data_IF_562668582900
#
_entry.id   IF_562668582900
#
_cell.length_a   1.000
_cell.length_b   1.000
_cell.length_c   1.000
_cell.angle_alpha   90.00
_cell.angle_beta   90.00
_cell.angle_gamma   90.00
#
_symmetry.space_group_name_H-M   'P 1'
#
loop_
_entity.id
_entity.type
_entity.pdbx_description
1 polymer ?
#
# COMPACT_ATOMS: atom_id res chain seq x y z
N UNK A 1 -21.22 -7.58 1.16
CA UNK A 1 -19.94 -6.98 1.21
C UNK A 1 -19.56 -5.37 0.65
N UNK A 2 -20.62 -4.68 0.90
CA UNK A 2 -20.50 -3.16 0.37
C UNK A 2 -20.37 -2.32 1.83
N UNK A 3 -19.81 -2.49 2.94
CA UNK A 3 -19.41 -1.66 3.78
C UNK A 3 -18.51 -0.56 4.14
N UNK A 4 -17.48 -0.85 3.06
CA UNK A 4 -16.16 -0.05 3.10
C UNK A 4 -16.72 1.05 1.66
N UNK A 5 -17.77 1.57 1.08
CA UNK A 5 -18.02 2.64 0.41
C UNK A 5 -18.95 3.53 1.09
N UNK A 6 -19.28 3.59 2.23
CA UNK A 6 -19.99 4.27 3.04
C UNK A 6 -19.39 5.10 4.56
N UNK A 7 -18.49 5.97 4.34
CA UNK A 7 -18.34 6.99 5.08
C UNK A 7 -16.92 7.60 5.19
N UNK A 8 -15.58 7.00 4.76
CA UNK A 8 -14.53 7.41 5.01
C UNK A 8 -13.50 7.40 4.16
N UNK A 9 -13.69 7.60 2.46
CA UNK A 9 -12.35 7.53 1.30
C UNK A 9 -11.82 6.67 1.42
N UNK A 10 -10.63 7.53 0.82
CA UNK A 10 -8.74 6.36 0.85
C UNK A 10 -8.95 6.71 1.78
N UNK A 11 -8.85 7.28 2.65
CA UNK A 11 -8.30 7.22 4.13
C UNK A 11 -8.41 6.46 5.01
N UNK A 12 -9.92 5.76 4.77
CA UNK A 12 -10.41 4.26 5.65
C UNK A 12 -9.34 3.06 5.43
N UNK A 13 -8.89 2.85 4.30
CA UNK A 13 -7.45 1.79 3.71
C UNK A 13 -6.36 2.17 4.20
N UNK A 14 -5.87 3.49 5.03
CA UNK A 14 -4.56 3.73 5.53
C UNK A 14 -4.59 2.37 6.83
N UNK A 15 -2.74 2.34 7.11
CA UNK A 15 -2.93 0.97 8.11
C UNK A 15 -3.30 1.80 9.40
N UNK A 16 -3.63 2.78 9.83
CA UNK A 16 -4.55 3.75 11.27
C UNK A 16 -5.86 3.85 11.19
N UNK A 17 -6.67 3.39 9.94
CA UNK A 17 -7.64 3.20 10.19
C UNK A 17 -8.08 2.05 9.84
N UNK A 18 -7.42 1.29 9.74
CA UNK A 18 -7.97 -0.51 9.75
C UNK A 18 -7.92 -1.45 11.30
N UNK A 19 -9.23 -2.11 11.06
CA UNK A 19 -9.03 -3.01 13.03
C UNK A 19 -8.31 -3.75 12.92
N UNK A 20 -7.79 -4.51 13.69
CA UNK A 20 -6.80 -5.23 14.61
C UNK A 20 -6.47 -6.17 13.57
N UNK A 21 -8.16 -6.94 13.03
CA UNK A 21 -7.82 -8.24 11.90
C UNK A 21 -7.78 -7.92 10.73
N UNK A 22 -8.28 -6.55 10.20
CA UNK A 22 -7.91 -6.36 8.81
C UNK A 22 -6.56 -5.88 8.69
N UNK A 23 -5.74 -5.09 10.12
CA UNK A 23 -4.17 -5.10 9.91
C UNK A 23 -3.50 -6.74 9.59
N UNK A 24 -4.02 -7.42 10.68
CA UNK A 24 -2.97 -8.38 10.36
C UNK A 24 -3.08 -9.63 9.11
N UNK A 25 -4.16 -9.64 8.57
CA UNK A 25 -4.66 -10.15 7.25
C UNK A 25 -4.02 -9.41 6.18
N UNK A 26 -3.77 -8.06 6.31
CA UNK A 26 -3.18 -6.95 5.28
C UNK A 26 -1.43 -7.61 5.52
N UNK A 27 -1.08 -7.67 6.71
CA UNK A 27 0.85 -8.04 6.69
C UNK A 27 1.03 -9.11 6.29
N UNK A 28 -0.30 -10.41 6.95
CA UNK A 28 0.25 -11.72 6.00
C UNK A 28 0.27 -11.81 4.51
N UNK A 29 -0.57 -10.97 3.73
CA UNK A 29 -0.60 -11.14 2.81
C UNK A 29 0.78 -9.84 1.78
N UNK A 30 0.93 -9.10 2.42
CA UNK A 30 2.13 -8.20 2.44
C UNK A 30 3.63 -8.99 2.14
N UNK A 31 3.76 -9.67 3.35
CA UNK A 31 4.43 -10.72 3.27
C UNK A 31 4.39 -11.85 2.03
N UNK A 32 3.38 -12.74 1.60
CA UNK A 32 3.26 -13.43 0.55
C UNK A 32 3.24 -13.02 -0.51
N UNK A 33 3.34 -11.44 -0.87
CA UNK A 33 3.46 -11.11 -2.15
C UNK A 33 5.05 -10.36 -2.29
N UNK A 34 5.64 -10.31 -0.90
CA UNK A 34 6.90 -9.83 -0.92
C UNK A 34 7.89 -10.80 -1.11
N UNK A 35 7.12 -12.37 -0.53
CA UNK A 35 8.56 -13.46 -0.67
C UNK A 35 8.12 -14.40 -1.82
N UNK A 36 7.03 -13.70 -2.82
CA UNK A 36 6.25 -14.56 -4.22
C UNK A 36 5.70 -16.27 -3.33
N UNK A 37 5.33 -16.33 -1.83
CA UNK A 37 4.86 -17.68 -1.64
C UNK A 37 3.49 -17.41 -1.80
N UNK A 38 2.47 -16.34 -2.25
CA UNK A 38 1.49 -16.29 -2.19
C UNK A 38 0.86 -17.00 -4.14
N UNK A 39 1.70 -17.04 -5.04
CA UNK A 39 1.55 -17.43 -6.10
C UNK A 39 1.12 -18.65 -6.58
N UNK A 40 0.95 -19.82 -5.49
CA UNK A 40 0.66 -21.12 -5.85
C UNK A 40 -0.73 -20.94 -5.82
N UNK A 41 -1.26 -21.50 -6.70
CA UNK A 41 -3.00 -21.29 -7.37
C UNK A 41 -4.28 -21.84 -6.64
N UNK A 42 -4.12 -21.74 -5.55
CA UNK A 42 -4.80 -21.58 -4.13
C UNK A 42 -4.93 -20.24 -3.38
N UNK A 43 -4.68 -19.19 -4.46
CA UNK A 43 -5.04 -17.80 -3.64
C UNK A 43 -6.65 -17.75 -3.06
N UNK A 44 -6.79 -17.59 -1.94
CA UNK A 44 -8.26 -16.98 -1.54
C UNK A 44 -8.79 -16.15 -2.20
N UNK A 45 -9.59 -15.78 -2.94
CA UNK A 45 -9.60 -14.42 -4.05
C UNK A 45 -10.40 -12.89 -3.39
N UNK A 46 -9.96 -13.28 -1.65
CA UNK A 46 -10.41 -12.43 -1.18
C UNK A 46 -9.04 -11.16 -0.63
N UNK A 47 -8.14 -11.62 -1.32
CA UNK A 47 -6.34 -10.78 -1.01
C UNK A 47 -6.94 -9.52 -1.55
N UNK A 48 -6.52 -8.58 -0.31
CA UNK A 48 -7.10 -7.18 -0.06
C UNK A 48 -5.47 -6.21 -0.06
N UNK A 49 -4.45 -7.07 -0.03
CA UNK A 49 -2.77 -6.26 -0.05
C UNK A 49 -2.91 -5.73 -1.57
N UNK A 50 -2.82 -6.19 -2.78
CA UNK A 50 -2.04 -5.74 -3.73
C UNK A 50 -3.25 -4.60 -4.16
N UNK A 51 -4.68 -4.73 -4.47
CA UNK A 51 -5.57 -3.49 -4.71
C UNK A 51 -5.51 -2.36 -3.51
N UNK A 52 -5.08 -2.77 -2.15
CA UNK A 52 -4.66 -1.59 -1.49
C UNK A 52 -3.62 -0.66 -2.01
N UNK A 53 -2.76 -1.21 -2.26
CA UNK A 53 -1.53 -0.77 -2.79
C UNK A 53 -1.87 -0.20 -3.95
N UNK A 54 -2.77 -0.69 -5.14
CA UNK A 54 -2.71 0.14 -6.11
C UNK A 54 -3.53 1.11 -6.11
N UNK A 55 -4.48 1.55 -5.17
CA UNK A 55 -5.51 2.16 -4.72
C UNK A 55 -4.42 3.18 -3.57
N UNK A 56 -3.57 3.33 -3.46
CA UNK A 56 -2.46 4.09 -2.34
C UNK A 56 -1.85 4.73 -3.39
N UNK A 57 -1.13 4.10 -4.15
CA UNK A 57 -0.39 4.34 -5.37
C UNK A 57 -0.85 5.54 -6.51
N UNK A 58 -2.50 5.04 -6.59
CA UNK A 58 -3.23 5.63 -7.93
C UNK A 58 -3.55 7.28 -7.31
N UNK A 59 -3.67 6.98 -5.73
CA UNK A 59 -3.95 8.24 -4.85
C UNK A 59 -2.81 8.76 -4.75
N UNK A 60 -1.64 8.79 -4.56
CA UNK A 60 -0.25 9.12 -4.96
C UNK A 60 0.30 9.69 -6.05
N UNK A 61 -0.64 9.69 -7.33
CA UNK A 61 -0.37 10.40 -8.29
C UNK A 61 0.18 9.41 -9.31
N UNK A 62 0.26 8.14 -9.36
CA UNK A 62 0.61 6.82 -10.39
C UNK A 62 -0.29 6.94 -11.49
N UNK A 63 0.27 7.51 -12.38
CA UNK A 63 -0.36 7.50 -13.86
C UNK A 63 -1.33 6.24 -13.95
N UNK A 64 -2.38 6.87 -14.80
CA UNK A 64 -3.36 5.72 -15.19
C UNK A 64 -3.26 5.87 -16.39
N UNK A 65 -3.38 4.57 -17.15
CA UNK A 65 -3.38 4.58 -18.77
C UNK A 65 -4.76 3.64 -19.07
N UNK A 66 -5.92 3.95 -19.00
CA UNK A 66 -7.18 3.38 -19.26
C UNK A 66 -7.35 2.52 -17.69
N UNK A 67 -7.87 1.79 -18.00
CA UNK A 67 -7.59 0.39 -16.32
C UNK A 67 -6.33 0.38 -15.97
N UNK A 68 -5.27 0.73 -16.40
CA UNK A 68 -3.98 0.00 -16.21
C UNK A 68 -3.36 1.24 -14.89
N UNK A 69 -2.17 0.67 -14.26
CA UNK A 69 -1.54 1.53 -13.69
C UNK A 69 -0.08 1.75 -13.93
N UNK A 70 0.42 2.62 -14.88
CA UNK A 70 1.86 2.86 -15.29
C UNK A 70 3.15 2.77 -13.77
N UNK A 71 3.18 1.67 -13.50
CA UNK A 71 4.12 1.60 -12.59
C UNK A 71 5.08 0.78 -13.22
N UNK A 72 6.14 0.81 -12.91
CA UNK A 72 7.32 0.14 -12.69
C UNK A 72 7.33 -0.92 -12.01
N UNK A 73 8.33 -2.34 -12.40
CA UNK A 73 7.37 -3.27 -10.98
C UNK A 73 8.95 -3.56 -9.54
N UNK A 74 9.74 -2.18 -10.39
CA UNK A 74 10.88 -2.15 -8.94
C UNK A 74 10.36 -1.12 -8.35
N UNK A 75 9.21 -0.21 -8.54
CA UNK A 75 8.26 1.05 -7.94
C UNK A 75 7.26 0.36 -7.39
N UNK A 76 6.79 -0.52 -8.03
CA UNK A 76 5.79 -1.42 -7.35
C UNK A 76 6.24 -2.05 -5.67
N UNK A 77 7.44 -2.63 -6.26
CA UNK A 77 8.07 -3.35 -5.33
C UNK A 77 8.74 -2.69 -3.95
N UNK A 78 8.74 -1.41 -3.97
CA UNK A 78 9.62 -0.45 -3.28
C UNK A 78 7.94 0.01 -2.36
N UNK A 79 7.17 0.00 -2.92
CA UNK A 79 5.78 0.75 -2.47
C UNK A 79 5.14 -0.73 -1.55
N UNK A 80 5.24 -1.71 -1.79
CA UNK A 80 5.04 -3.21 -1.34
C UNK A 80 5.78 -3.23 0.07
N UNK A 81 6.89 -2.99 0.14
CA UNK A 81 7.70 -2.88 1.57
C UNK A 81 7.39 -1.58 2.17
N UNK A 82 7.13 -0.67 1.65
CA UNK A 82 6.59 0.62 2.45
C UNK A 82 5.60 0.25 3.17
N UNK A 83 4.68 -0.22 2.33
CA UNK A 83 2.90 -0.50 3.01
C UNK A 83 3.27 -1.79 4.01
N UNK A 84 4.17 -2.70 4.06
CA UNK A 84 4.47 -3.80 4.51
C UNK A 84 4.87 -3.13 5.96
N UNK A 85 5.77 -2.34 6.03
CA UNK A 85 6.68 -1.73 6.92
C UNK A 85 5.61 -0.59 7.69
N UNK A 86 4.63 -0.07 7.36
CA UNK A 86 3.67 0.72 7.31
C UNK A 86 2.83 -0.20 8.61
N UNK A 87 2.42 -1.10 8.00
CA UNK A 87 1.48 -1.96 8.59
C UNK A 87 1.86 -2.95 10.03
N UNK A 88 3.04 -2.87 9.91
CA UNK A 88 3.74 -3.42 10.81
C UNK A 88 3.97 -2.58 11.73
N UNK A 89 4.48 -1.38 11.56
CA UNK A 89 4.65 -0.27 12.59
C UNK A 89 3.29 0.16 13.35
N UNK A 90 2.76 0.06 12.93
CA UNK A 90 0.87 0.24 13.31
C UNK A 90 0.66 -1.17 14.24
N UNK A 91 1.09 -2.22 13.75
CA UNK A 91 0.72 -3.44 15.08
C UNK A 91 1.36 -3.15 16.52
N UNK A 92 2.89 -3.20 16.05
CA UNK A 92 3.22 -2.40 17.13
C UNK A 92 2.91 -1.82 17.78
N UNK A 93 2.58 -0.33 17.07
CA UNK A 93 2.28 1.00 18.26
C UNK A 93 1.20 0.46 18.70
N UNK A 94 -0.20 -0.32 18.57
CA UNK A 94 -1.12 -0.92 19.16
C UNK A 94 -1.04 -2.18 20.37
N UNK A 95 -0.22 -2.70 19.90
CA UNK A 95 0.55 -3.50 20.82
C UNK A 95 1.01 -2.87 21.85
N UNK A 96 1.79 -2.02 21.64
CA UNK A 96 2.68 -1.20 22.86
C UNK A 96 1.73 0.31 23.53
N UNK A 97 0.86 0.10 23.01
CA UNK A 97 -0.79 0.91 23.73
C UNK A 97 -0.23 2.63 23.54
N UNK A 98 0.53 3.10 22.24
CA UNK A 98 1.53 4.44 22.23
C UNK A 98 0.34 5.28 21.82
N UNK A 99 0.39 6.00 22.89
CA UNK A 99 -0.88 6.94 22.77
C UNK A 99 -0.50 8.20 21.82
N UNK A 100 1.52 8.62 22.08
CA UNK A 100 1.64 9.39 21.53
C UNK A 100 2.30 9.21 19.83
N UNK A 101 1.93 8.20 19.33
CA UNK A 101 2.13 7.98 18.31
C UNK A 101 1.19 8.65 16.93
N UNK A 102 2.81 9.70 16.42
CA UNK A 102 1.70 9.74 14.89
C UNK A 102 1.55 8.97 14.13
N UNK A 103 0.11 9.59 14.05
CA UNK A 103 -0.69 8.78 12.32
C UNK A 103 0.28 8.35 11.17
N UNK A 104 0.51 7.14 11.37
CA UNK A 104 1.42 6.44 10.35
C UNK A 104 0.86 6.51 8.69
N UNK A 105 -0.50 6.95 8.32
CA UNK A 105 -1.22 7.25 6.98
C UNK A 105 -0.94 8.45 7.03
N UNK A 106 -0.46 9.85 7.34
CA UNK A 106 -0.01 11.31 6.71
C UNK A 106 1.53 10.79 6.50
N UNK A 107 2.43 9.85 7.11
CA UNK A 107 3.61 9.95 6.65
C UNK A 107 3.93 8.67 5.54
N UNK A 108 3.07 7.98 5.73
CA UNK A 108 3.19 6.78 4.37
C UNK A 108 2.78 7.37 2.93
N UNK A 109 1.83 7.79 3.13
CA UNK A 109 1.30 8.96 2.08
C UNK A 109 1.75 9.77 1.18
N UNK A 110 3.03 10.24 1.70
CA UNK A 110 4.05 11.46 2.06
C UNK A 110 5.59 10.38 1.28
N UNK A 111 6.03 9.21 1.89
CA UNK A 111 6.63 8.74 1.42
C UNK A 111 5.83 7.75 -0.30
N UNK A 112 4.94 7.23 -0.45
CA UNK A 112 4.56 7.36 -1.68
C UNK A 112 4.07 7.82 -3.02
N UNK A 113 4.05 9.26 -2.19
CA UNK A 113 4.56 10.56 -3.54
C UNK A 113 5.94 10.65 -3.85
N UNK A 114 6.33 11.06 -3.07
CA UNK A 114 7.91 10.62 -3.27
C UNK A 114 8.43 9.62 -3.89
N UNK A 115 8.07 8.60 -3.95
CA UNK A 115 8.37 7.12 -4.70
C UNK A 115 7.88 7.05 -6.20
N UNK A 116 6.34 7.98 -6.10
CA UNK A 116 6.08 7.87 -7.61
C UNK A 116 6.20 9.54 -8.28
N UNK A 117 6.76 10.32 -7.49
CA UNK A 117 7.76 11.07 -8.44
C UNK A 117 8.81 11.10 -8.84
N UNK A 118 9.65 10.35 -8.42
CA UNK A 118 11.12 9.72 -8.58
C UNK A 118 10.78 8.36 -9.41
N UNK A 119 10.49 7.76 -9.24
CA UNK A 119 9.63 6.75 -10.45
C UNK A 119 9.35 7.42 -11.86
N UNK A 120 8.55 8.59 -12.15
CA UNK A 120 8.77 9.73 -13.53
C UNK A 120 9.45 10.43 -13.59
N UNK A 121 10.01 10.84 -13.08
CA UNK A 121 11.59 11.33 -12.78
C UNK A 121 12.73 10.35 -14.35
N UNK A 122 12.67 8.82 -13.06
CA UNK A 122 13.28 8.17 -13.97
C UNK A 122 12.85 8.08 -15.72
N UNK A 123 11.45 7.76 -15.66
CA UNK A 123 10.99 7.38 -16.89
C UNK A 123 11.25 8.49 -17.84
N UNK A 124 11.39 9.44 -17.54
CA UNK A 124 11.71 10.47 -18.46
C UNK A 124 12.71 11.28 -18.62
N UNK A 125 13.82 10.49 -17.90
CA UNK A 125 15.32 10.61 -17.83
C UNK A 125 15.68 9.32 -19.07
N UNK A 126 14.90 8.37 -18.79
CA UNK A 126 16.11 7.35 -19.60
C UNK A 126 14.62 7.39 -21.33
N UNK A 127 13.79 7.90 -21.61
CA UNK A 127 13.26 8.96 -22.60
C UNK A 127 13.90 9.99 -23.45
N UNK A 128 15.00 10.19 -22.65
CA UNK A 128 15.86 11.56 -22.80
C UNK A 128 17.31 11.19 -23.61
N UNK A 129 17.89 9.92 -22.88
CA UNK A 129 19.36 9.29 -23.04
C UNK A 129 19.18 8.80 -24.95
#
# INVERSE_FOLDING_TARGET
MMGLITSTGWEAILPDALDDKQLLLVSDQFRDLLSGAGWNGDQDPTGAALPLALLLLSKAGAKRSGDSLEVGLETLREVLCLLSTAVDREIVNRMLQRQDATPIGTELMRGLQILVQHAREQADSACHA
#
